data_IF_879183356264
#
_entry.id   IF_879183356264
#
_cell.length_a   1.000
_cell.length_b   1.000
_cell.length_c   1.000
_cell.angle_alpha   90.00
_cell.angle_beta   90.00
_cell.angle_gamma   90.00
#
_symmetry.space_group_name_H-M   'P 1'
#
loop_
_entity.id
_entity.type
_entity.pdbx_description
1 polymer ?
#
# COMPACT_ATOMS: atom_id res chain seq x y z
N UNK A 1 -9.43 8.98 -17.90
CA UNK A 1 -10.10 9.20 -16.25
C UNK A 1 -8.60 8.97 -15.56
N UNK A 2 -8.05 10.09 -14.89
CA UNK A 2 -7.16 10.21 -14.26
C UNK A 2 -7.34 9.22 -12.96
N UNK A 3 -6.47 9.11 -11.85
CA UNK A 3 -6.04 8.22 -10.79
C UNK A 3 -7.46 8.21 -9.60
N UNK A 4 -7.69 9.40 -8.96
CA UNK A 4 -8.78 10.31 -8.21
C UNK A 4 -10.12 9.88 -8.82
N UNK A 5 -10.16 10.26 -10.16
CA UNK A 5 -11.70 9.99 -10.88
C UNK A 5 -11.85 8.80 -10.83
N UNK A 6 -10.98 7.59 -11.12
CA UNK A 6 -10.85 5.92 -11.15
C UNK A 6 -11.21 5.31 -9.82
N UNK A 7 -10.64 5.33 -8.78
CA UNK A 7 -10.76 5.15 -7.03
C UNK A 7 -12.21 5.47 -6.75
N UNK A 8 -12.40 6.83 -7.10
CA UNK A 8 -13.85 7.52 -6.61
C UNK A 8 -14.72 6.45 -7.19
N UNK A 9 -14.52 5.84 -8.51
CA UNK A 9 -15.73 5.57 -9.56
C UNK A 9 -15.85 3.95 -8.69
N UNK A 10 -14.71 3.20 -8.04
CA UNK A 10 -15.35 1.93 -7.43
C UNK A 10 -15.27 1.78 -6.40
N UNK A 11 -15.07 2.74 -5.63
CA UNK A 11 -14.59 2.62 -3.82
C UNK A 11 -15.54 1.99 -3.06
N UNK A 12 -17.39 2.08 -3.74
CA UNK A 12 -18.39 1.22 -2.46
C UNK A 12 -17.86 -0.39 -3.04
N UNK A 13 -17.16 -0.82 -4.01
CA UNK A 13 -17.40 -2.24 -4.78
C UNK A 13 -15.98 -2.90 -4.40
N UNK A 14 -15.04 -2.01 -4.07
CA UNK A 14 -13.55 -1.89 -3.87
C UNK A 14 -13.15 -3.23 -3.18
N UNK A 15 -13.82 -3.26 -1.95
CA UNK A 15 -13.16 -4.19 -1.21
C UNK A 15 -13.73 -5.52 -1.12
N UNK A 16 -14.94 -5.81 -2.05
CA UNK A 16 -16.07 -7.25 -2.40
C UNK A 16 -15.25 -8.63 -2.95
N UNK A 17 -13.95 -7.63 -3.92
CA UNK A 17 -13.49 -8.61 -4.83
C UNK A 17 -11.94 -8.38 -4.44
N UNK A 18 -11.54 -7.81 -3.47
CA UNK A 18 -10.23 -7.38 -3.31
C UNK A 18 -9.07 -8.85 -2.89
N UNK A 19 -10.04 -10.23 -2.32
CA UNK A 19 -9.27 -10.98 -2.24
C UNK A 19 -9.51 -11.97 -3.22
N UNK A 20 -10.30 -11.56 -4.30
CA UNK A 20 -10.65 -12.38 -5.73
C UNK A 20 -8.91 -11.91 -6.73
N UNK A 21 -8.71 -10.31 -6.34
CA UNK A 21 -7.42 -9.76 -6.87
C UNK A 21 -5.98 -10.25 -6.64
N UNK A 22 -6.19 -10.55 -5.52
CA UNK A 22 -4.74 -10.38 -4.56
C UNK A 22 -4.99 -12.42 -4.39
N UNK A 23 -4.14 -13.25 -5.17
CA UNK A 23 -3.85 -14.53 -4.72
C UNK A 23 -3.30 -15.06 -3.53
N UNK A 24 -2.60 -14.42 -3.06
CA UNK A 24 -2.01 -14.54 -1.23
C UNK A 24 -2.79 -13.28 -0.87
N UNK A 25 -3.73 -12.91 -0.70
CA UNK A 25 -4.37 -11.63 0.55
C UNK A 25 -4.38 -12.04 2.10
N UNK A 26 -4.33 -13.04 2.27
CA UNK A 26 -4.36 -13.75 4.08
C UNK A 26 -2.62 -13.11 4.43
N UNK A 27 -1.88 -13.86 3.64
CA UNK A 27 -0.24 -14.00 3.87
C UNK A 27 -0.35 -12.67 3.91
N UNK A 28 -0.33 -11.86 2.75
CA UNK A 28 -0.09 -10.50 2.34
C UNK A 28 0.00 -9.41 3.06
N UNK A 29 -1.52 -8.98 3.64
CA UNK A 29 -2.04 -8.68 4.51
C UNK A 29 -1.97 -9.22 6.04
N UNK A 30 -2.63 -10.05 6.67
CA UNK A 30 -3.13 -10.34 7.77
C UNK A 30 -1.70 -10.93 8.67
N UNK A 31 -1.03 -11.87 7.83
CA UNK A 31 0.02 -12.93 8.22
C UNK A 31 1.62 -11.96 8.61
N UNK A 32 1.64 -11.35 7.35
CA UNK A 32 3.05 -10.43 6.95
C UNK A 32 2.75 -9.49 8.47
N UNK A 33 1.39 -8.43 8.34
CA UNK A 33 1.33 -7.56 9.48
C UNK A 33 1.40 -8.00 10.77
N UNK A 34 0.94 -9.03 11.01
CA UNK A 34 1.62 -9.67 12.47
C UNK A 34 2.92 -10.15 12.69
N UNK A 35 3.39 -10.58 11.86
CA UNK A 35 4.58 -10.96 11.99
C UNK A 35 5.59 -9.43 12.09
N UNK A 36 5.16 -8.20 11.61
CA UNK A 36 5.88 -7.16 11.18
C UNK A 36 5.75 -6.78 12.69
N UNK A 37 4.36 -6.85 12.92
CA UNK A 37 3.83 -5.80 14.48
C UNK A 37 4.66 -6.88 15.96
N UNK A 38 4.50 -8.13 15.85
CA UNK A 38 5.52 -9.04 16.62
C UNK A 38 7.27 -8.29 17.12
N UNK A 39 7.69 -7.46 16.36
CA UNK A 39 8.91 -7.39 15.98
C UNK A 39 9.35 -6.06 16.21
N UNK A 40 7.91 -5.36 16.49
CA UNK A 40 8.35 -4.14 16.65
C UNK A 40 8.17 -2.98 18.19
N UNK A 41 8.63 -1.99 18.48
CA UNK A 41 7.77 -1.40 19.47
C UNK A 41 6.33 -1.16 18.99
N UNK A 42 5.40 -1.07 19.78
CA UNK A 42 3.98 -0.93 20.15
C UNK A 42 4.29 0.70 19.37
N UNK A 43 3.87 1.29 17.97
CA UNK A 43 3.08 2.24 17.79
C UNK A 43 2.44 3.24 18.73
N UNK A 44 2.76 4.35 18.51
CA UNK A 44 2.08 5.39 19.05
C UNK A 44 1.06 6.41 17.83
N UNK A 45 1.67 6.44 16.97
CA UNK A 45 1.12 7.04 15.86
C UNK A 45 1.46 6.35 14.52
N UNK A 46 0.51 6.24 13.80
CA UNK A 46 0.97 5.40 12.40
C UNK A 46 -0.09 6.13 11.04
N UNK A 47 0.90 6.45 9.99
CA UNK A 47 0.28 7.27 8.89
C UNK A 47 0.32 6.04 7.66
N UNK A 48 -1.18 6.13 7.12
CA UNK A 48 -1.63 4.78 6.16
C UNK A 48 -1.40 6.05 5.00
N UNK A 49 -0.62 5.84 3.80
CA UNK A 49 -0.16 6.77 2.65
C UNK A 49 -1.13 5.75 1.42
N UNK A 50 -2.01 6.14 1.55
CA UNK A 50 -3.27 6.05 -0.37
C UNK A 50 -3.73 4.58 0.96
N UNK A 51 -4.26 5.32 1.72
CA UNK A 51 -5.20 3.83 2.46
C UNK A 51 -6.48 3.86 1.58
N UNK A 52 -6.89 4.70 0.87
CA UNK A 52 -8.53 4.22 0.23
C UNK A 52 -9.26 3.31 0.94
N UNK A 53 -9.80 2.32 1.02
CA UNK A 53 -10.91 1.61 1.87
C UNK A 53 -10.48 1.43 3.66
N UNK A 54 -9.43 2.05 3.60
CA UNK A 54 -8.57 1.58 4.73
C UNK A 54 -8.00 0.31 5.06
N UNK A 55 -7.92 -0.82 3.80
CA UNK A 55 -8.08 -2.40 4.72
C UNK A 55 -6.84 -2.38 4.92
N UNK A 56 -5.53 -1.79 4.76
CA UNK A 56 -4.36 -2.13 5.19
C UNK A 56 -4.70 -1.55 6.87
N UNK A 57 -5.15 -0.38 7.24
CA UNK A 57 -4.91 0.00 8.46
C UNK A 57 -5.80 -0.72 8.77
N UNK A 58 -7.30 -1.40 8.56
CA UNK A 58 -7.89 -2.48 9.76
C UNK A 58 -6.53 -3.61 9.93
N UNK A 59 -5.75 -4.27 9.50
CA UNK A 59 -5.46 -4.98 9.81
C UNK A 59 -4.02 -4.71 10.71
N UNK A 60 -3.48 -3.54 10.55
CA UNK A 60 -2.84 -2.67 11.90
C UNK A 60 -3.78 -2.95 12.61
N UNK A 61 -4.84 -2.23 12.86
CA UNK A 61 -5.90 -1.84 13.59
C UNK A 61 -5.77 -3.00 14.65
N UNK A 62 -5.88 -3.62 14.38
CA UNK A 62 -6.24 -5.13 14.97
C UNK A 62 -5.09 -5.88 16.04
N UNK A 63 -3.99 -5.63 15.31
CA UNK A 63 -2.92 -5.34 16.35
C UNK A 63 -2.42 -4.26 17.19
N UNK A 64 -2.56 -2.94 16.47
CA UNK A 64 -2.20 -1.77 17.08
C UNK A 64 -3.33 -1.07 17.44
N UNK A 65 -4.42 -1.51 18.23
CA UNK A 65 -5.37 -0.35 18.30
C UNK A 65 -5.63 0.86 19.25
N UNK A 66 -4.69 0.46 20.38
CA UNK A 66 -3.96 2.15 20.80
C UNK A 66 -3.19 3.34 20.41
N UNK A 67 -2.67 2.99 19.09
CA UNK A 67 -2.37 4.23 17.94
C UNK A 67 -2.95 4.94 17.80
N UNK A 68 -2.63 5.81 17.25
CA UNK A 68 -3.51 7.37 16.48
C UNK A 68 -3.18 6.49 15.11
N UNK A 69 -4.04 6.45 13.95
CA UNK A 69 -3.92 6.86 12.99
C UNK A 69 -4.49 7.62 12.22
N UNK A 70 -3.29 7.89 11.01
CA UNK A 70 -4.23 8.87 10.21
C UNK A 70 -3.93 8.26 8.99
N UNK A 71 -4.71 8.51 8.18
CA UNK A 71 -5.17 8.02 6.50
C UNK A 71 -5.71 8.93 6.03
N UNK A 72 -4.55 8.68 4.67
CA UNK A 72 -4.41 9.72 3.88
C UNK A 72 -4.80 8.90 2.24
N UNK A 73 -5.46 9.77 1.91
CA UNK A 73 -6.40 9.33 0.17
C UNK A 73 -6.42 10.53 -0.47
N UNK A 74 -5.69 10.55 -1.82
CA UNK A 74 -6.53 11.36 -2.75
C UNK A 74 -7.83 11.30 -3.07
N UNK A 75 -8.48 10.10 -3.04
CA UNK A 75 -9.85 10.15 -3.52
C UNK A 75 -11.07 10.08 -2.31
N UNK A 76 -11.54 10.84 -2.17
CA UNK A 76 -12.46 11.33 -0.88
C UNK A 76 -13.55 10.24 -0.92
N UNK A 77 -13.78 9.65 -1.52
CA UNK A 77 -15.02 8.24 -1.51
C UNK A 77 -14.46 7.23 -0.93
N UNK A 78 -12.80 7.27 -1.72
CA UNK A 78 -12.62 5.79 -0.83
C UNK A 78 -12.29 5.84 0.66
N UNK A 79 -11.92 7.01 1.27
CA UNK A 79 -11.63 7.15 2.57
C UNK A 79 -13.36 7.61 3.12
N UNK A 80 -14.51 7.63 2.45
CA UNK A 80 -15.90 7.85 2.85
C UNK A 80 -16.29 6.06 3.12
N UNK A 81 -15.45 5.08 2.47
CA UNK A 81 -16.08 3.36 3.07
C UNK A 81 -14.82 3.30 4.26
N UNK A 82 -13.57 3.42 4.31
CA UNK A 82 -12.77 3.55 5.45
C UNK A 82 -13.64 4.55 6.52
N UNK A 83 -13.57 5.81 6.53
CA UNK A 83 -15.31 5.98 7.71
C UNK A 83 -16.16 5.14 8.28
N UNK A 84 -16.94 4.52 7.47
CA UNK A 84 -17.73 3.33 7.54
C UNK A 84 -16.82 2.16 8.10
N UNK A 85 -16.07 1.71 7.73
CA UNK A 85 -15.46 0.53 7.95
C UNK A 85 -14.87 1.03 9.43
N UNK A 86 -14.59 1.91 9.74
CA UNK A 86 -14.02 2.53 11.65
C UNK A 86 -15.02 3.15 12.27
N UNK A 87 -16.23 2.68 11.71
CA UNK A 87 -17.31 3.29 12.46
C UNK A 87 -17.38 3.92 14.15
N UNK A 88 -17.42 4.46 15.02
CA UNK A 88 -17.52 4.71 16.00
C UNK A 88 -16.28 4.03 17.15
N UNK A 89 -15.18 4.53 16.09
CA UNK A 89 -13.28 4.36 15.99
C UNK A 89 -13.23 5.92 16.29
N UNK A 90 -12.50 6.27 17.83
CA UNK A 90 -12.16 7.71 17.85
C UNK A 90 -10.98 8.15 17.49
N UNK A 91 -9.56 6.93 17.71
CA UNK A 91 -8.33 7.16 17.22
C UNK A 91 -7.90 7.27 15.68
N UNK A 92 -9.34 7.31 14.96
CA UNK A 92 -8.82 7.80 13.18
C UNK A 92 -9.45 8.77 12.78
N UNK A 93 -7.77 9.04 12.02
CA UNK A 93 -8.52 10.40 11.46
C UNK A 93 -8.29 10.57 9.80
N UNK A 94 -8.59 11.26 8.76
CA UNK A 94 -8.83 11.17 7.35
C UNK A 94 -7.98 12.70 6.89
N UNK A 95 -7.55 12.25 6.09
CA UNK A 95 -7.20 13.52 4.93
C UNK A 95 -6.79 13.18 3.41
N UNK A 96 -7.73 14.28 2.98
CA UNK A 96 -7.97 14.25 1.38
C UNK A 96 -7.03 15.12 1.23
N UNK A 97 -5.75 14.28 0.55
CA UNK A 97 -4.73 14.65 0.27
C UNK A 97 -3.51 13.97 -0.92
N UNK A 98 -3.02 14.43 -1.53
CA UNK A 98 -1.96 14.05 -2.78
C UNK A 98 -0.66 13.67 -1.64
N UNK A 99 -0.01 12.48 -1.52
CA UNK A 99 1.09 12.66 -0.40
C UNK A 99 2.31 12.45 -1.40
N UNK A 100 2.04 12.59 -2.98
CA UNK A 100 3.01 12.73 -4.13
C UNK A 100 3.54 14.48 -3.59
N UNK A 101 2.64 14.90 -3.09
CA UNK A 101 3.34 16.75 -2.97
C UNK A 101 3.65 16.82 -1.70
N UNK A 102 2.58 16.86 -0.82
CA UNK A 102 3.26 16.81 1.23
C UNK A 102 2.49 15.70 1.69
N UNK A 103 3.27 15.52 3.17
CA UNK A 103 3.33 14.68 3.67
C UNK A 103 1.75 15.44 5.08
N UNK A 104 1.11 14.82 5.74
CA UNK A 104 0.77 15.20 7.22
C UNK A 104 1.76 15.68 7.81
N UNK A 105 0.94 16.87 8.42
CA UNK A 105 2.27 17.52 9.66
C UNK A 105 2.16 16.40 11.11
N UNK A 106 3.57 16.26 11.53
CA UNK A 106 4.26 15.36 12.68
C UNK A 106 4.71 14.49 12.25
N UNK A 107 5.36 13.80 13.01
CA UNK A 107 6.02 12.57 13.24
C UNK A 107 5.42 11.30 13.40
N UNK A 108 5.66 10.01 12.88
CA UNK A 108 5.12 8.78 13.03
C UNK A 108 6.11 8.07 12.92
N UNK A 109 5.20 6.92 14.30
CA UNK A 109 6.30 5.73 14.56
C UNK A 109 6.32 4.67 13.55
N UNK A 110 5.50 4.46 12.72
CA UNK A 110 5.39 3.68 11.45
C UNK A 110 4.23 4.28 10.18
N UNK A 111 5.09 4.73 9.64
CA UNK A 111 4.31 4.74 7.81
C UNK A 111 3.91 3.84 7.08
N UNK A 112 2.71 3.43 6.52
CA UNK A 112 2.30 1.90 5.94
C UNK A 112 1.77 2.83 4.36
N UNK A 113 2.18 2.14 3.51
CA UNK A 113 1.66 2.26 2.18
C UNK A 113 1.05 0.82 1.77
N UNK A 114 -0.66 0.35 0.90
CA UNK A 114 -0.52 -0.73 0.54
C UNK A 114 -1.09 -0.51 -0.79
N UNK A 115 -0.88 -0.99 -2.29
CA UNK A 115 -1.24 -0.80 -3.50
C UNK A 115 -1.82 0.42 -3.53
N UNK A 116 -0.32 1.42 -3.80
CA UNK A 116 -0.55 2.54 -4.12
C UNK A 116 0.58 3.86 -4.34
N UNK A 117 1.63 3.03 -4.21
CA UNK A 117 3.07 3.58 -4.48
C UNK A 117 3.21 3.37 -5.74
N UNK A 118 3.10 2.12 -6.10
CA UNK A 118 3.39 1.92 -7.97
C UNK A 118 2.70 2.59 -8.90
N UNK A 119 1.56 3.64 -8.35
CA UNK A 119 1.01 4.64 -9.57
C UNK A 119 2.40 5.85 -9.22
N UNK A 120 3.15 6.10 -9.16
CA UNK A 120 3.84 7.00 -8.61
C UNK A 120 5.35 6.70 -10.22
N UNK A 121 5.71 7.37 -10.73
CA UNK A 121 6.87 7.53 -10.78
C UNK A 121 8.08 6.85 -10.37
N UNK A 122 9.26 6.78 -11.23
CA UNK A 122 10.02 6.29 -9.84
C UNK A 122 11.34 7.27 -9.26
N UNK A 123 10.97 8.41 -9.93
CA UNK A 123 12.01 9.66 -9.19
C UNK A 123 10.88 10.24 -8.05
N UNK A 124 9.38 10.27 -8.07
CA UNK A 124 8.55 10.56 -7.49
C UNK A 124 8.37 9.83 -5.71
N UNK A 125 8.55 8.46 -6.10
CA UNK A 125 8.96 7.19 -5.29
C UNK A 125 10.12 7.68 -4.49
N UNK A 126 11.30 7.85 -5.31
CA UNK A 126 12.31 8.35 -4.26
C UNK A 126 12.10 9.75 -3.84
N UNK A 127 11.65 10.86 -4.17
CA UNK A 127 11.67 11.97 -3.37
C UNK A 127 10.64 11.58 -2.42
N UNK A 128 9.47 10.74 -2.46
CA UNK A 128 8.42 10.41 -1.28
C UNK A 128 9.42 9.35 -0.23
N UNK A 129 10.17 8.77 -0.28
CA UNK A 129 11.19 8.30 0.63
C UNK A 129 11.78 8.92 0.93
N UNK A 130 12.47 9.88 0.99
CA UNK A 130 13.19 11.21 1.42
C UNK A 130 12.02 11.66 2.46
N UNK A 131 11.08 11.97 2.09
CA UNK A 131 10.07 12.92 3.07
C UNK A 131 9.50 11.78 3.79
N UNK A 132 9.06 10.53 3.45
CA UNK A 132 8.97 9.59 4.38
C UNK A 132 10.30 9.39 5.98
N UNK A 133 11.80 9.22 5.31
CA UNK A 133 12.35 8.96 5.55
C UNK A 133 12.34 10.44 7.39
N UNK A 134 12.51 11.44 6.74
CA UNK A 134 12.17 12.99 7.61
C UNK A 134 11.03 12.68 8.31
N UNK A 135 9.93 12.01 7.94
CA UNK A 135 8.92 11.83 9.08
C UNK A 135 9.18 11.07 10.00
N UNK A 136 10.17 9.92 10.01
CA UNK A 136 10.09 9.13 10.94
C UNK A 136 11.01 9.59 11.97
N UNK A 137 11.12 9.10 13.49
CA UNK A 137 11.92 8.67 14.25
C UNK A 137 12.83 7.57 14.54
N UNK A 138 14.59 8.39 14.71
CA UNK A 138 14.85 7.03 14.79
C UNK A 138 14.76 5.74 15.46
N UNK A 139 14.70 4.66 14.95
CA UNK A 139 13.84 3.31 15.02
C UNK A 139 12.97 2.98 14.45
N UNK A 140 12.28 4.14 13.75
CA UNK A 140 10.45 4.35 13.23
C UNK A 140 10.86 3.87 11.78
N UNK A 141 9.67 2.97 11.10
CA UNK A 141 9.53 1.96 10.23
C UNK A 141 8.73 2.42 9.34
N UNK A 142 9.24 2.45 8.31
CA UNK A 142 8.28 2.94 6.79
C UNK A 142 7.81 0.93 6.13
N UNK A 143 6.27 0.42 6.11
CA UNK A 143 6.15 -0.62 5.69
C UNK A 143 5.59 -0.66 4.21
N UNK A 144 5.58 -1.05 2.83
CA UNK A 144 5.04 -0.77 1.48
C UNK A 144 4.90 -1.98 1.39
N UNK A 145 3.37 -2.42 1.32
CA UNK A 145 3.15 -3.45 0.63
C UNK A 145 2.83 -3.01 -0.92
N UNK A 146 3.72 -3.87 -1.99
CA UNK A 146 3.23 -3.25 -2.85
C UNK A 146 3.15 -4.42 -4.24
N UNK A 147 2.82 -4.21 -5.12
CA UNK A 147 3.12 -4.78 -6.94
C UNK A 147 4.22 -4.43 -7.45
N UNK A 148 5.20 -5.02 -7.76
CA UNK A 148 6.21 -4.97 -8.19
C UNK A 148 6.31 -5.30 -9.63
N UNK A 149 7.08 -4.82 -10.48
CA UNK A 149 7.40 -5.80 -11.85
C UNK A 149 8.67 -6.77 -11.55
N UNK A 150 9.14 -7.96 -12.67
CA UNK A 150 10.01 -8.44 -12.38
C UNK A 150 11.67 -8.42 -12.69
N UNK A 151 11.61 -6.92 -12.88
CA UNK A 151 12.93 -6.23 -13.99
C UNK A 151 13.43 -7.10 -14.67
N UNK A 152 13.05 -7.88 -15.29
CA UNK A 152 13.27 -8.37 -16.71
C UNK A 152 11.82 -8.46 -18.10
N UNK A 153 11.97 -8.75 -18.55
CA UNK A 153 10.85 -8.69 -19.57
C UNK A 153 10.06 -10.02 -19.79
N UNK A 154 11.16 -11.09 -19.63
CA UNK A 154 10.56 -12.42 -18.99
C UNK A 154 10.01 -12.36 -17.81
N UNK A 155 10.74 -12.21 -17.17
CA UNK A 155 9.92 -12.34 -15.55
C UNK A 155 8.73 -11.28 -16.00
N UNK A 156 8.26 -10.41 -16.20
CA UNK A 156 7.41 -10.03 -15.96
C UNK A 156 6.12 -10.39 -16.98
N UNK A 157 6.38 -10.90 -17.95
CA UNK A 157 5.67 -11.79 -18.88
C UNK A 157 5.09 -12.72 -18.11
N UNK A 158 6.02 -13.80 -16.97
CA UNK A 158 5.63 -14.71 -16.41
C UNK A 158 4.60 -14.66 -14.92
N UNK A 159 4.60 -13.36 -14.66
CA UNK A 159 3.86 -12.87 -13.34
C UNK A 159 2.60 -12.54 -14.24
N UNK A 160 2.70 -11.20 -15.36
CA UNK A 160 1.27 -11.25 -15.74
C UNK A 160 0.40 -12.16 -16.08
N UNK A 161 1.11 -13.48 -16.74
CA UNK A 161 0.51 -14.34 -17.18
C UNK A 161 0.11 -15.04 -16.55
N UNK A 162 0.73 -15.55 -15.54
CA UNK A 162 0.34 -16.10 -13.98
C UNK A 162 -1.24 -15.70 -13.04
N UNK A 163 -0.72 -13.91 -13.37
CA UNK A 163 -1.88 -13.51 -12.39
C UNK A 163 -3.09 -13.63 -13.41
N UNK A 164 -3.14 -12.97 -14.50
CA UNK A 164 -4.39 -13.36 -15.10
C UNK A 164 -4.85 -14.54 -15.10
N UNK A 165 -4.37 -15.48 -15.58
CA UNK A 165 -4.65 -17.04 -15.20
C UNK A 165 -5.39 -17.38 -13.66
N UNK A 166 -5.33 -16.71 -12.88
CA UNK A 166 -5.50 -16.45 -11.27
C UNK A 166 -6.83 -15.87 -11.39
N UNK A 167 -6.70 -14.77 -12.06
CA UNK A 167 -7.94 -13.72 -12.19
C UNK A 167 -9.42 -14.48 -12.71
N UNK A 168 -9.26 -15.20 -13.76
CA UNK A 168 -9.79 -15.99 -14.43
C UNK A 168 -10.26 -16.65 -14.14
N UNK A 169 -9.71 -17.58 -12.99
CA UNK A 169 -9.86 -18.64 -11.97
C UNK A 169 -11.06 -18.16 -10.73
N UNK A 170 -10.88 -16.79 -10.28
CA UNK A 170 -11.58 -16.22 -9.30
C UNK A 170 -12.88 -15.66 -8.79
N UNK A 171 -13.58 -16.41 -9.97
CA UNK A 171 -14.45 -15.83 -10.00
C UNK A 171 -15.28 -14.41 -10.31
N UNK A 172 -14.28 -13.66 -10.81
CA UNK A 172 -14.27 -12.49 -10.89
C UNK A 172 -15.58 -12.50 -12.59
N UNK A 173 -15.86 -11.20 -12.39
CA UNK A 173 -17.19 -11.01 -13.71
C UNK A 173 -15.98 -10.30 -15.01
N UNK A 174 -16.28 -10.72 -15.84
CA UNK A 174 -16.00 -10.17 -17.11
C UNK A 174 -15.37 -8.42 -17.30
N UNK A 175 -16.64 -8.12 -16.40
CA UNK A 175 -16.69 -6.31 -16.31
C UNK A 175 -15.41 -5.89 -15.39
N UNK A 176 -15.60 -6.80 -14.00
CA UNK A 176 -14.42 -6.59 -12.78
C UNK A 176 -12.80 -6.25 -13.69
N UNK A 177 -12.90 -7.61 -14.16
CA UNK A 177 -11.47 -8.19 -15.14
C UNK A 177 -11.26 -6.94 -16.68
N UNK A 178 -12.69 -6.20 -16.61
CA UNK A 178 -11.83 -5.25 -17.74
C UNK A 178 -11.52 -3.95 -16.58
N UNK A 179 -12.30 -3.40 -15.96
CA UNK A 179 -12.34 -2.56 -14.73
C UNK A 179 -10.80 -2.40 -14.23
N UNK A 180 -9.85 -3.84 -13.87
CA UNK A 180 -9.02 -4.18 -13.79
C UNK A 180 -8.12 -3.87 -14.34
N UNK A 181 -7.76 -4.27 -15.73
CA UNK A 181 -7.02 -4.02 -16.79
C UNK A 181 -7.09 -2.11 -17.52
N UNK A 182 -8.03 -1.74 -17.14
CA UNK A 182 -8.40 -0.05 -17.42
C UNK A 182 -7.12 0.56 -16.01
N UNK A 183 -7.61 0.05 -14.81
CA UNK A 183 -6.96 0.67 -14.21
C UNK A 183 -5.40 0.41 -13.76
N UNK A 184 -4.86 -0.71 -14.37
CA UNK A 184 -3.51 -1.36 -14.28
C UNK A 184 -2.47 -0.83 -15.28
N UNK A 185 -3.44 0.20 -16.51
CA UNK A 185 -2.66 1.06 -17.64
C UNK A 185 -2.27 2.16 -16.80
N UNK A 186 -2.28 2.93 -15.27
CA UNK A 186 -2.25 3.62 -14.37
C UNK A 186 -0.75 3.10 -13.65
N UNK A 187 -0.42 1.81 -13.85
CA UNK A 187 0.41 1.39 -12.52
C UNK A 187 2.16 2.13 -13.28
N UNK A 188 2.87 2.64 -12.48
CA UNK A 188 4.22 2.95 -12.83
C UNK A 188 5.29 1.68 -11.77
N UNK A 189 5.12 0.38 -12.32
CA UNK A 189 5.71 -0.52 -11.34
C UNK A 189 7.18 -0.20 -11.71
N UNK A 190 7.62 -0.81 -10.42
CA UNK A 190 9.56 -1.17 -10.47
C UNK A 190 9.59 -2.27 -9.87
N UNK A 191 10.79 -3.41 -10.51
CA UNK A 191 11.36 -4.10 -9.29
C UNK A 191 11.51 -3.94 -8.08
N UNK A 192 11.14 -4.74 -6.95
CA UNK A 192 11.83 -4.80 -5.78
C UNK A 192 13.63 -4.37 -5.56
N UNK A 193 14.06 -4.82 -6.31
CA UNK A 193 15.72 -4.33 -6.82
C UNK A 193 15.73 -2.79 -6.25
N UNK A 194 14.55 -1.99 -7.62
CA UNK A 194 15.06 -0.63 -7.76
C UNK A 194 14.07 -0.01 -6.79
N UNK A 195 13.28 -0.59 -6.24
CA UNK A 195 12.32 0.35 -4.57
C UNK A 195 13.49 0.31 -3.53
N UNK A 196 14.11 -0.83 -3.43
CA UNK A 196 15.48 -0.92 -2.13
C UNK A 196 16.40 0.21 -2.89
N UNK A 197 16.76 0.36 -3.95
CA UNK A 197 18.15 1.40 -4.31
C UNK A 197 16.94 2.89 -3.95
N UNK A 198 16.18 3.21 -4.53
CA UNK A 198 15.32 4.06 -3.97
C UNK A 198 15.53 4.61 -2.57
N UNK A 199 14.59 3.61 -1.45
CA UNK A 199 14.58 3.61 -0.30
C UNK A 199 16.28 4.24 0.52
N UNK A 200 17.29 2.74 -0.61
CA UNK A 200 18.45 3.77 -0.23
C UNK A 200 18.86 5.27 -0.20
N UNK A 201 18.66 5.71 -1.21
CA UNK A 201 19.05 6.80 -2.15
C UNK A 201 18.02 7.54 -1.04
N UNK A 202 16.80 7.58 -0.23
CA UNK A 202 16.35 8.13 0.58
C UNK A 202 16.73 8.32 2.13
N UNK A 203 18.15 7.50 2.34
CA UNK A 203 18.68 7.50 3.60
C UNK A 203 18.14 6.29 4.33
N UNK A 204 17.76 5.43 4.02
CA UNK A 204 17.28 3.80 5.03
C UNK A 204 18.52 2.81 4.87
N UNK A 205 19.02 2.48 5.69
CA UNK A 205 20.17 1.98 5.92
C UNK A 205 20.11 0.15 5.97
N UNK A 206 18.66 0.25 6.84
CA UNK A 206 18.11 -1.08 7.27
C UNK A 206 16.93 -1.91 6.10
N UNK A 207 16.79 -1.94 5.00
CA UNK A 207 15.67 -1.93 3.88
C UNK A 207 15.48 -3.69 4.04
N UNK A 208 13.85 -4.92 3.99
CA UNK A 208 14.50 -5.85 3.96
C UNK A 208 13.08 -6.55 3.02
N UNK A 209 12.88 -6.68 2.16
CA UNK A 209 11.46 -7.68 1.59
C UNK A 209 10.99 -8.68 2.45
N UNK A 210 10.57 -8.72 3.31
CA UNK A 210 9.81 -9.86 4.53
C UNK A 210 8.81 -10.40 3.90
N UNK A 211 8.02 -10.35 2.43
CA UNK A 211 7.43 -11.03 2.09
C UNK A 211 7.43 -10.79 0.28
N UNK A 212 6.89 -12.02 -0.21
CA UNK A 212 6.89 -11.98 -1.70
C UNK A 212 6.58 -13.12 -2.56
N UNK A 213 5.30 -12.78 -3.27
CA UNK A 213 4.59 -13.44 -4.12
C UNK A 213 4.63 -12.95 -5.23
N UNK A 214 5.33 -13.75 -6.26
CA UNK A 214 5.15 -12.91 -7.50
C UNK A 214 5.11 -11.32 -7.78
N UNK A 215 4.01 -10.88 -7.85
CA UNK A 215 4.38 -9.26 -8.71
C UNK A 215 3.62 -8.65 -6.14
N UNK A 216 3.27 -9.59 -5.71
CA UNK A 216 2.79 -8.65 -4.39
C UNK A 216 3.83 -9.19 -3.52
N UNK A 217 4.84 -7.92 -3.16
CA UNK A 217 6.09 -8.04 -2.13
C UNK A 217 5.47 -7.00 -1.05
N UNK A 218 6.01 -6.98 0.17
CA UNK A 218 6.29 -6.19 1.12
C UNK A 218 7.56 -5.78 1.69
N UNK A 219 8.27 -4.60 1.90
CA UNK A 219 9.41 -4.37 2.01
C UNK A 219 9.52 -3.21 3.33
N UNK A 220 10.01 -3.60 4.09
CA UNK A 220 10.22 -2.52 5.46
C UNK A 220 11.77 -2.04 5.29
N UNK A 221 11.60 -0.52 6.00
CA UNK A 221 12.72 0.44 5.79
C UNK A 221 12.75 0.43 7.42
N UNK A 222 13.71 0.53 8.41
CA UNK A 222 13.93 1.22 9.49
C UNK A 222 14.76 2.55 9.28
N UNK A 223 14.26 3.84 9.78
CA UNK A 223 15.20 5.25 10.00
C UNK A 223 16.22 4.53 11.00
#
# INVERSE_FOLDING_TARGET
>A
MNIKEQFNFVAQEYDNNRKKFIPCFDDYYENTTKFIVSNIKKPKRILDLGAGTGLLSYFWYQQCSSAEYVLVDIADEMLNVARKRFDGIDNISYQVLDYSKELPKGDFDVITSALSIHHLENYEKQKLFAQIYDKLPSGGLFVNYDQFCGGQDEMNEWYNSYWENQLAKSGLTEHDIKLWKERKKLDKECSVEEEIEMLCKGKFKTIKCVYSYQKFSVIIAIK
#
